data_IF_687112682706
#
_entry.id   IF_687112682706
#
_cell.length_a   1.000
_cell.length_b   1.000
_cell.length_c   1.000
_cell.angle_alpha   90.00
_cell.angle_beta   90.00
_cell.angle_gamma   90.00
#
_symmetry.space_group_name_H-M   'P 1'
#
loop_
_entity.id
_entity.type
_entity.pdbx_description
1 polymer ?
#
# COMPACT_ATOMS: atom_id res chain seq x y z
N UNK A 1 -0.25 7.68 15.84
CA UNK A 1 -0.91 7.54 14.67
C UNK A 1 -1.49 5.81 15.11
N UNK A 2 -2.53 5.50 14.81
CA UNK A 2 -2.87 3.78 14.83
C UNK A 2 -4.04 3.45 13.59
N UNK A 3 -3.62 2.27 13.98
CA UNK A 3 -4.58 1.35 12.46
C UNK A 3 -6.23 1.07 13.17
N UNK A 4 -7.12 1.04 12.22
CA UNK A 4 -8.72 0.73 12.53
C UNK A 4 -8.72 -0.33 11.56
N UNK A 5 -8.83 -1.91 12.25
CA UNK A 5 -9.03 -2.28 11.45
C UNK A 5 -10.28 -3.79 11.27
N UNK A 6 -11.08 -3.93 10.45
CA UNK A 6 -12.00 -4.82 10.21
C UNK A 6 -11.98 -5.63 9.10
N UNK A 7 -12.20 -6.37 9.16
CA UNK A 7 -12.71 -7.63 7.63
C UNK A 7 -13.43 -7.42 7.11
N UNK A 8 -13.56 -7.50 5.96
CA UNK A 8 -13.95 -7.61 4.67
C UNK A 8 -14.75 -8.84 4.08
N UNK A 9 -13.83 -9.69 4.09
CA UNK A 9 -14.02 -11.04 3.63
C UNK A 9 -12.51 -11.94 4.17
N UNK A 10 -12.70 -12.70 4.26
CA UNK A 10 -11.44 -13.96 4.75
C UNK A 10 -10.64 -13.64 4.02
N UNK A 11 -9.25 -13.28 5.13
CA UNK A 11 -8.06 -12.56 4.41
C UNK A 11 -7.86 -11.29 4.29
N UNK A 12 -8.84 -10.38 3.97
CA UNK A 12 -9.06 -8.83 3.37
C UNK A 12 -9.81 -8.39 4.44
N UNK A 13 -9.18 -7.01 4.59
CA UNK A 13 -9.57 -6.28 5.42
C UNK A 13 -9.21 -4.94 4.91
N UNK A 14 -10.28 -4.16 5.91
CA UNK A 14 -9.95 -2.51 5.75
C UNK A 14 -9.19 -1.83 6.69
N UNK A 15 -8.52 -1.57 6.23
CA UNK A 15 -7.24 -0.82 7.06
C UNK A 15 -7.81 0.75 7.27
N UNK A 16 -8.19 1.69 8.51
CA UNK A 16 -8.15 2.86 8.68
C UNK A 16 -6.99 3.30 9.48
N UNK A 17 -6.08 3.87 8.79
CA UNK A 17 -4.91 4.86 9.30
C UNK A 17 -5.42 6.27 10.33
N UNK A 18 -5.40 6.39 11.03
CA UNK A 18 -5.89 7.47 11.82
C UNK A 18 -4.82 8.40 12.87
N UNK A 19 -4.69 9.23 12.88
CA UNK A 19 -3.57 10.57 12.94
C UNK A 19 -4.24 10.33 14.95
N UNK A 20 -3.66 11.24 15.95
CA UNK A 20 -3.51 11.43 17.22
C UNK A 20 -5.20 11.86 17.70
N UNK A 21 -5.88 12.60 16.90
CA UNK A 21 -6.75 13.34 17.06
C UNK A 21 -8.07 12.36 16.23
N UNK A 22 -7.43 11.44 15.87
CA UNK A 22 -8.88 10.59 15.27
C UNK A 22 -9.54 10.57 14.23
N UNK A 23 -8.88 11.73 13.32
CA UNK A 23 -9.23 11.71 11.92
C UNK A 23 -8.24 11.08 11.39
N UNK A 24 -9.43 10.39 9.87
CA UNK A 24 -8.67 9.48 9.15
C UNK A 24 -7.40 10.16 7.76
N UNK A 25 -6.37 9.75 8.20
CA UNK A 25 -5.10 9.87 7.14
C UNK A 25 -5.20 9.08 5.78
N UNK A 26 -5.57 7.72 5.85
CA UNK A 26 -5.59 6.84 4.78
C UNK A 26 -6.55 5.53 5.38
N UNK A 27 -6.97 5.11 3.79
CA UNK A 27 -7.72 3.94 3.94
C UNK A 27 -6.96 3.16 2.88
N UNK A 28 -7.41 1.48 3.20
CA UNK A 28 -6.43 0.82 2.33
C UNK A 28 -6.83 -0.55 2.36
N UNK A 29 -7.09 -1.71 1.14
CA UNK A 29 -7.51 -2.97 1.17
C UNK A 29 -6.31 -3.75 1.50
N UNK A 30 -5.87 -4.98 2.19
CA UNK A 30 -4.52 -5.19 2.78
C UNK A 30 -5.30 -6.58 3.16
N UNK A 31 -4.50 -7.58 2.45
CA UNK A 31 -4.51 -9.14 2.48
C UNK A 31 -3.66 -9.24 4.00
N UNK A 32 -4.16 -10.50 4.94
CA UNK A 32 -3.74 -10.74 5.95
C UNK A 32 -3.43 -12.46 6.86
N UNK A 33 -2.65 -12.47 6.82
CA UNK A 33 -2.19 -13.92 7.23
C UNK A 33 -3.10 -14.52 8.84
N UNK A 34 -3.53 -13.78 9.64
CA UNK A 34 -4.34 -13.87 10.84
C UNK A 34 -5.93 -13.46 10.39
N UNK A 35 -6.73 -13.43 9.77
CA UNK A 35 -8.21 -12.84 9.79
C UNK A 35 -9.15 -13.18 10.97
N UNK A 36 -8.73 -13.91 11.78
CA UNK A 36 -9.64 -14.39 12.65
C UNK A 36 -8.86 -13.02 13.88
N UNK A 37 -8.11 -12.49 13.79
CA UNK A 37 -7.85 -11.06 14.27
C UNK A 37 -8.41 -10.23 14.26
N UNK A 38 -9.11 -9.69 13.87
CA UNK A 38 -10.40 -8.33 12.96
C UNK A 38 -11.75 -8.76 12.87
N UNK A 39 -12.76 -8.47 13.79
CA UNK A 39 -13.77 -8.11 13.80
C UNK A 39 -14.65 -8.04 12.11
N UNK A 40 -15.20 -9.12 11.83
CA UNK A 40 -16.06 -9.04 10.59
C UNK A 40 -16.93 -7.90 10.39
N UNK A 41 -16.48 -6.89 9.48
CA UNK A 41 -17.61 -5.49 9.05
C UNK A 41 -18.61 -6.99 8.06
N UNK A 42 -20.23 -6.51 8.62
CA UNK A 42 -21.50 -6.65 8.38
C UNK A 42 -21.80 -5.25 8.17
N UNK A 43 -22.58 -5.34 6.73
CA UNK A 43 -23.08 -4.13 6.42
C UNK A 43 -24.61 -3.61 7.10
N UNK A 44 -24.66 -3.14 7.80
CA UNK A 44 -25.93 -2.85 8.77
C UNK A 44 -25.87 -3.23 10.26
N UNK A 45 -24.49 -3.76 10.77
CA UNK A 45 -24.18 -3.92 12.21
C UNK A 45 -22.87 -2.84 12.49
N UNK A 46 -22.95 -1.98 13.19
CA UNK A 46 -22.09 -1.55 14.13
C UNK A 46 -21.00 -2.42 14.52
N UNK A 47 -19.87 -3.09 14.29
CA UNK A 47 -19.29 -3.78 14.58
C UNK A 47 -17.79 -2.69 14.58
N UNK A 48 -17.17 -2.85 16.09
CA UNK A 48 -16.11 -1.57 16.85
C UNK A 48 -15.22 -2.26 16.20
N UNK A 49 -13.94 -1.29 15.64
CA UNK A 49 -12.59 -1.97 14.50
C UNK A 49 -11.92 -2.63 16.09
N UNK A 50 -10.92 -3.29 15.48
CA UNK A 50 -10.05 -3.57 16.35
C UNK A 50 -9.05 -2.41 15.74
N UNK A 51 -8.45 -2.02 17.07
CA UNK A 51 -7.73 -0.52 16.99
C UNK A 51 -5.89 -1.32 17.38
N UNK A 52 -5.17 -1.31 16.79
CA UNK A 52 -3.57 -1.76 16.70
C UNK A 52 -2.82 -0.45 16.40
N UNK A 53 -1.91 -0.45 17.86
CA UNK A 53 -0.73 0.76 18.07
C UNK A 53 0.40 0.77 16.96
N UNK A 54 0.86 -0.89 16.86
CA UNK A 54 1.24 -0.88 15.38
C UNK A 54 0.72 -1.61 14.68
N UNK A 55 0.79 -1.68 13.36
CA UNK A 55 0.69 -2.42 12.46
C UNK A 55 1.45 -1.67 11.15
N UNK A 56 1.87 -3.25 10.73
CA UNK A 56 2.97 -3.08 9.21
C UNK A 56 2.38 -3.06 7.79
N UNK A 57 2.18 -2.15 7.13
CA UNK A 57 2.07 -2.14 5.73
C UNK A 57 3.45 -2.88 4.83
N UNK A 58 3.25 -4.26 4.30
CA UNK A 58 3.70 -4.23 3.23
C UNK A 58 3.04 -4.45 1.68
N UNK A 59 3.59 -4.91 1.11
CA UNK A 59 3.10 -4.89 -0.83
C UNK A 59 3.85 -5.69 -1.23
N UNK A 60 3.30 -6.33 -2.44
CA UNK A 60 4.09 -7.40 -3.95
C UNK A 60 4.19 -6.08 -4.80
N UNK A 61 4.87 -6.28 -5.64
CA UNK A 61 4.66 -5.42 -7.20
C UNK A 61 4.53 -6.10 -8.17
N UNK A 62 2.82 -5.79 -8.45
CA UNK A 62 2.13 -6.29 -9.95
C UNK A 62 2.86 -6.30 -11.03
N UNK A 63 2.71 -4.86 -11.21
CA UNK A 63 3.26 -3.67 -11.91
C UNK A 63 3.63 -2.77 -11.43
N UNK A 64 4.84 -2.81 -11.24
CA UNK A 64 5.63 -1.22 -11.07
C UNK A 64 7.17 -0.99 -11.18
N UNK A 65 7.08 0.48 -11.58
CA UNK A 65 8.29 0.98 -12.78
C UNK A 65 9.11 1.23 -11.44
N UNK A 66 10.46 1.60 -11.47
CA UNK A 66 10.96 2.37 -10.70
C UNK A 66 11.63 4.05 -11.40
N UNK A 67 11.20 4.86 -11.00
CA UNK A 67 12.11 6.21 -11.82
C UNK A 67 13.42 6.41 -11.14
N UNK A 68 14.39 6.61 -11.64
CA UNK A 68 15.86 7.50 -11.16
C UNK A 68 15.84 8.38 -10.08
N UNK A 69 14.67 9.57 -10.42
CA UNK A 69 14.15 10.74 -9.69
C UNK A 69 12.89 11.30 -9.91
N UNK A 70 12.40 11.97 -9.21
CA UNK A 70 10.63 13.03 -8.90
C UNK A 70 10.67 12.93 -10.69
N UNK A 71 11.57 13.81 -11.08
CA UNK A 71 11.38 14.97 -12.59
C UNK A 71 11.55 13.57 -13.59
N UNK A 72 12.29 12.53 -13.25
CA UNK A 72 12.10 11.36 -14.22
C UNK A 72 10.45 11.28 -13.99
N UNK A 73 10.28 10.54 -12.94
CA UNK A 73 8.40 10.45 -13.12
C UNK A 73 7.70 11.42 -13.99
N UNK A 74 7.74 12.46 -13.18
CA UNK A 74 7.03 13.60 -13.39
C UNK A 74 7.00 14.16 -15.10
N UNK A 75 7.87 13.82 -15.95
CA UNK A 75 7.69 14.03 -17.08
C UNK A 75 6.68 12.37 -17.71
N UNK A 76 6.33 11.79 -17.60
CA UNK A 76 5.36 10.77 -17.69
C UNK A 76 4.15 10.79 -17.38
N UNK A 77 3.99 11.52 -16.00
CA UNK A 77 2.58 11.20 -15.02
C UNK A 77 2.31 12.87 -15.05
N UNK A 78 3.27 13.70 -14.39
CA UNK A 78 2.68 15.10 -14.03
C UNK A 78 1.24 15.25 -15.06
N UNK A 79 0.57 16.27 -14.85
CA UNK A 79 -0.75 16.89 -15.70
C UNK A 79 0.40 17.68 -16.74
N UNK A 80 -0.22 18.17 -17.61
CA UNK A 80 0.45 19.33 -18.45
C UNK A 80 0.51 20.64 -18.19
N UNK A 81 1.59 21.06 -17.61
CA UNK A 81 1.63 22.49 -17.03
C UNK A 81 2.15 21.96 -15.74
N UNK A 82 2.53 21.10 -14.93
CA UNK A 82 2.92 21.23 -13.69
C UNK A 82 4.32 21.31 -13.15
N UNK A 83 5.10 21.33 -14.60
CA UNK A 83 6.82 21.45 -14.42
C UNK A 83 7.00 22.91 -14.01
N UNK A 84 7.82 22.61 -12.39
CA UNK A 84 7.88 23.27 -11.44
C UNK A 84 7.03 23.07 -10.09
N UNK A 85 5.90 23.14 -10.18
CA UNK A 85 5.25 22.80 -8.70
C UNK A 85 6.17 21.84 -8.36
N UNK A 86 6.63 21.79 -7.17
CA UNK A 86 6.82 20.91 -6.32
C UNK A 86 5.20 19.43 -6.12
N UNK A 87 5.95 18.81 -7.09
CA UNK A 87 4.87 17.40 -6.99
C UNK A 87 4.95 16.52 -5.94
N UNK A 88 3.59 16.73 -5.12
CA UNK A 88 3.98 15.62 -3.99
C UNK A 88 3.02 13.95 -4.81
N UNK A 89 4.12 12.56 -4.95
CA UNK A 89 4.55 11.58 -5.55
C UNK A 89 3.96 11.06 -4.64
N UNK A 90 3.13 10.80 -3.35
CA UNK A 90 3.28 10.11 -2.37
C UNK A 90 1.77 9.98 -2.56
N UNK A 91 1.40 8.93 -3.23
CA UNK A 91 -0.23 8.82 -3.34
C UNK A 91 -0.60 6.98 -2.97
N UNK A 92 -0.85 6.28 -1.95
CA UNK A 92 -1.58 5.18 -2.21
C UNK A 92 -2.67 4.84 -2.32
N UNK A 93 -3.57 3.81 -3.35
CA UNK A 93 -5.09 4.39 -3.62
C UNK A 93 -5.54 2.48 -3.47
N UNK A 94 -6.25 2.11 -3.03
CA UNK A 94 -6.86 0.65 -2.95
C UNK A 94 -7.97 1.34 -4.07
N UNK A 95 -7.86 0.35 -5.20
CA UNK A 95 -8.65 0.58 -6.22
C UNK A 95 -9.78 0.50 -5.90
N UNK A 96 -10.71 -0.68 -5.07
CA UNK A 96 -11.95 -1.11 -4.93
C UNK A 96 -12.26 -0.23 -3.77
N UNK A 97 -11.88 0.59 -3.55
CA UNK A 97 -12.45 0.99 -1.94
C UNK A 97 -13.38 2.18 -2.39
N UNK A 98 -13.69 3.00 -3.92
CA UNK A 98 -14.31 3.93 -4.48
C UNK A 98 -15.53 2.85 -4.82
N UNK A 99 -15.80 2.37 -5.47
CA UNK A 99 -16.44 1.47 -6.36
C UNK A 99 -16.77 0.51 -4.78
N UNK A 100 -16.68 0.11 -3.89
CA UNK A 100 -17.25 -0.79 -2.76
C UNK A 100 -17.73 0.68 -2.34
N UNK A 101 -17.52 1.68 -1.66
CA UNK A 101 -18.36 2.84 -1.15
C UNK A 101 -19.64 3.55 -2.10
N UNK A 102 -19.38 2.91 -3.03
CA UNK A 102 -20.24 3.50 -4.59
C UNK A 102 -21.78 2.43 -4.62
N UNK A 103 -21.16 1.37 -3.99
CA UNK A 103 -22.38 0.43 -4.11
C UNK A 103 -22.38 -0.51 -5.51
N UNK A 104 -21.32 -0.01 -6.03
CA UNK A 104 -20.99 -0.64 -7.61
C UNK A 104 -20.22 -2.09 -7.04
N UNK A 105 -19.41 -2.54 -6.51
CA UNK A 105 -19.53 -3.99 -6.56
C UNK A 105 -19.38 -4.53 -5.07
N UNK A 106 -19.27 -5.81 -4.59
CA UNK A 106 -19.96 -6.60 -3.87
C UNK A 106 -18.21 -6.97 -3.25
N UNK A 107 -18.27 -7.56 -1.47
CA UNK A 107 -17.19 -8.00 -1.01
C UNK A 107 -16.81 -8.82 -1.71
N UNK A 108 -17.26 -9.59 -2.58
CA UNK A 108 -16.95 -11.10 -3.11
C UNK A 108 -15.92 -10.69 -4.51
N UNK A 109 -15.98 -9.49 -4.99
CA UNK A 109 -15.33 -8.83 -5.80
C UNK A 109 -13.86 -8.15 -5.76
N UNK A 110 -13.34 -7.71 -3.81
CA UNK A 110 -12.72 -7.42 -3.66
C UNK A 110 -10.99 -8.00 -3.40
N UNK A 111 -10.45 -6.97 -3.74
CA UNK A 111 -9.06 -7.67 -4.18
C UNK A 111 -8.18 -6.53 -3.01
N UNK A 112 -6.92 -6.52 -2.75
CA UNK A 112 -5.68 -6.00 -2.23
C UNK A 112 -5.56 -5.27 -2.97
N UNK A 113 -5.86 -4.95 -4.04
CA UNK A 113 -4.89 -4.05 -4.89
C UNK A 113 -4.87 -2.97 -5.04
N UNK A 114 -3.92 -2.24 -5.04
CA UNK A 114 -3.34 -0.72 -4.90
C UNK A 114 -2.27 -0.44 -6.34
N UNK A 115 -2.89 1.08 -6.28
CA UNK A 115 -2.11 1.94 -6.61
C UNK A 115 -1.13 2.84 -5.85
N UNK A 116 0.47 2.46 -6.15
CA UNK A 116 1.74 3.06 -5.56
C UNK A 116 2.03 3.65 -5.63
N UNK A 117 2.66 5.16 -5.76
CA UNK A 117 3.34 6.26 -5.91
C UNK A 117 4.06 6.60 -4.62
N UNK A 118 5.49 6.57 -4.92
CA UNK A 118 6.62 6.94 -3.30
C UNK A 118 7.98 7.18 -3.51
N UNK A 119 8.50 7.90 -2.55
CA UNK A 119 9.75 7.88 -2.48
C UNK A 119 10.70 6.63 -1.89
N UNK A 120 11.44 5.56 -2.65
CA UNK A 120 12.68 4.93 -1.76
C UNK A 120 13.22 5.48 -0.62
N UNK A 121 13.36 5.06 0.53
CA UNK A 121 13.50 5.74 1.86
C UNK A 121 15.16 4.62 2.09
N UNK A 122 14.58 3.02 1.51
CA UNK A 122 15.70 2.33 1.49
C UNK A 122 15.52 1.13 1.03
N UNK A 123 16.63 0.40 0.19
CA UNK A 123 16.86 -0.81 -0.57
C UNK A 123 17.77 -1.66 -0.36
N UNK A 124 17.31 -3.20 0.26
CA UNK A 124 17.95 -4.12 0.41
C UNK A 124 17.31 -5.34 -0.07
N UNK A 125 18.57 -6.13 -0.59
CA UNK A 125 18.72 -7.49 -1.03
C UNK A 125 18.43 -8.33 -0.21
N UNK A 126 17.38 -9.16 0.17
CA UNK A 126 16.74 -10.09 0.46
C UNK A 126 16.50 -11.29 -0.12
N UNK A 127 16.96 -12.50 0.42
CA UNK A 127 16.99 -13.67 -0.10
C UNK A 127 15.40 -14.53 -0.12
N UNK A 128 14.63 -15.13 -0.59
CA UNK A 128 13.27 -15.79 -0.11
C UNK A 128 13.85 -17.21 0.16
N UNK A 129 13.54 -17.62 1.17
CA UNK A 129 13.69 -18.80 2.14
C UNK A 129 13.45 -20.20 1.71
N UNK A 130 12.46 -19.82 0.77
CA UNK A 130 11.67 -21.22 0.49
C UNK A 130 12.13 -21.42 -1.38
N UNK A 131 12.79 -20.50 -1.61
CA UNK A 131 13.08 -20.67 -3.23
C UNK A 131 15.02 -20.44 -3.39
N UNK A 132 15.15 -19.95 -2.37
CA UNK A 132 16.41 -19.33 -2.41
C UNK A 132 16.81 -18.13 -3.72
N UNK A 133 15.74 -17.45 -4.16
CA UNK A 133 15.89 -16.22 -5.10
C UNK A 133 15.93 -15.08 -4.54
N UNK A 134 16.83 -14.50 -5.06
CA UNK A 134 16.99 -13.16 -4.52
C UNK A 134 15.76 -12.14 -5.15
N UNK A 135 15.55 -10.78 -4.12
CA UNK A 135 14.62 -10.12 -4.34
C UNK A 135 15.09 -8.53 -3.44
N UNK A 136 14.29 -7.62 -3.77
CA UNK A 136 14.69 -6.30 -3.41
C UNK A 136 13.41 -6.35 -2.08
N UNK A 137 13.96 -5.91 -1.01
CA UNK A 137 13.12 -5.22 -0.10
C UNK A 137 13.32 -4.04 0.37
N UNK A 138 12.19 -3.09 0.20
CA UNK A 138 12.47 -2.00 -0.51
C UNK A 138 11.04 -1.10 0.66
N UNK A 139 11.79 -0.04 1.51
CA UNK A 139 11.44 0.86 2.26
C UNK A 139 10.78 1.63 1.26
N UNK A 140 9.41 2.20 1.36
CA UNK A 140 8.72 3.11 -0.12
C UNK A 140 7.96 4.17 1.66
N UNK A 141 8.39 5.68 0.85
CA UNK A 141 7.08 6.57 1.97
C UNK A 141 6.22 7.00 0.49
N UNK A 142 4.91 6.31 0.56
CA UNK A 142 3.90 7.07 -0.07
C UNK A 142 2.74 7.63 0.49
N UNK A 143 3.62 8.12 1.34
CA UNK A 143 2.52 9.55 2.81
C UNK A 143 2.40 8.26 3.87
N UNK A 144 2.22 7.08 3.58
CA UNK A 144 2.36 5.63 4.64
C UNK A 144 3.64 4.91 4.50
N UNK A 145 4.34 4.48 5.71
CA UNK A 145 5.61 3.96 5.30
C UNK A 145 5.11 2.48 5.14
N UNK A 146 5.56 1.80 4.08
CA UNK A 146 5.54 0.63 2.98
C UNK A 146 6.71 -0.08 2.78
N UNK A 147 6.67 -1.52 3.71
CA UNK A 147 7.51 -2.03 2.93
C UNK A 147 7.13 -3.07 1.53
N UNK A 148 8.06 -2.54 0.40
CA UNK A 148 7.31 -3.02 -1.26
C UNK A 148 8.37 -4.62 -1.29
N UNK A 149 7.64 -5.64 -2.30
CA UNK A 149 9.14 -6.64 -2.32
C UNK A 149 8.70 -6.09 -3.70
N UNK A 150 10.03 -6.34 -4.54
CA UNK A 150 10.31 -6.14 -6.36
C UNK A 150 11.45 -7.30 -6.69
N UNK A 151 11.09 -7.39 -7.61
CA UNK A 151 12.27 -8.37 -8.65
C UNK A 151 13.50 -8.11 -8.37
N UNK A 152 14.44 -8.85 -7.89
CA UNK A 152 15.73 -8.35 -8.25
C UNK A 152 16.54 -8.30 -9.10
N UNK A 153 15.39 -8.38 -10.61
CA UNK A 153 15.93 -8.00 -11.94
C UNK A 153 15.50 -6.33 -12.08
N UNK A 154 14.63 -5.98 -11.29
CA UNK A 154 14.10 -4.42 -11.41
C UNK A 154 15.15 -3.79 -11.65
N UNK A 155 15.48 -3.04 -12.88
CA UNK A 155 16.13 -2.10 -13.88
C UNK A 155 15.05 -0.36 -13.32
N UNK A 156 15.38 0.39 -13.51
CA UNK A 156 16.69 0.53 -12.31
C UNK A 156 16.63 0.34 -11.23
N UNK A 157 17.66 0.11 -10.32
CA UNK A 157 17.90 -0.60 -9.15
C UNK A 157 17.37 0.43 -8.01
N UNK A 158 16.31 0.01 -7.42
CA UNK A 158 15.68 0.94 -6.21
C UNK A 158 17.06 1.30 -5.35
N UNK A 159 17.01 2.50 -4.56
CA UNK A 159 18.08 2.86 -4.09
C UNK A 159 17.49 4.68 -3.36
N UNK A 160 17.62 4.55 -1.99
CA UNK A 160 17.22 5.86 -1.44
C UNK A 160 16.88 7.26 -2.47
N UNK A 161 16.02 7.72 -2.55
CA UNK A 161 15.56 8.99 -3.50
C UNK A 161 15.16 8.70 -4.84
N UNK A 162 15.47 7.21 -5.52
CA UNK A 162 14.42 6.98 -6.45
C UNK A 162 12.79 6.70 -5.88
N UNK A 163 11.75 6.97 -7.09
CA UNK A 163 10.84 7.08 -7.21
C UNK A 163 10.05 5.12 -7.43
N UNK A 164 9.03 4.85 -6.78
CA UNK A 164 8.41 3.93 -7.09
C UNK A 164 6.88 3.97 -7.54
N UNK A 165 6.30 3.80 -8.55
CA UNK A 165 5.33 3.70 -9.49
C UNK A 165 4.89 2.45 -9.92
N UNK A 166 3.28 2.40 -9.52
CA UNK A 166 2.65 1.01 -10.30
C UNK A 166 1.72 0.37 -9.59
N UNK A 167 1.11 -0.67 -9.65
CA UNK A 167 0.27 -1.51 -9.08
C UNK A 167 0.77 -2.68 -8.22
N UNK A 168 0.46 -2.46 -6.76
CA UNK A 168 0.86 -3.39 -5.95
C UNK A 168 -0.66 -4.63 -5.85
N UNK A 169 -0.36 -5.58 -4.81
CA UNK A 169 -1.12 -5.95 -3.82
C UNK A 169 -0.20 -5.89 -2.11
N UNK A 170 -1.44 -5.44 -1.72
CA UNK A 170 -1.10 -5.07 0.18
C UNK A 170 -1.34 -6.10 0.79
N UNK A 171 -0.10 -6.22 2.01
CA UNK A 171 -0.45 -7.17 3.16
C UNK A 171 0.21 -6.38 4.34
N UNK A 172 -0.55 -6.96 5.68
CA UNK A 172 -0.19 -5.75 6.46
C UNK A 172 -0.32 -7.16 7.56
N UNK A 173 0.19 -6.27 8.99
CA UNK A 173 0.37 -7.64 10.50
C UNK A 173 0.55 -6.56 11.91
N UNK A 174 -0.48 -6.68 12.02
CA UNK A 174 -0.47 -5.89 13.61
C UNK A 174 0.63 -6.14 14.40
N UNK A 175 1.28 -7.92 14.33
CA UNK A 175 2.52 -8.27 15.15
C UNK A 175 4.14 -7.49 15.11
#
# INVERSE_FOLDING_TARGET
>A
MSAHVWQLAPGLVCVRVVDLHGAIIKRVLVNVTGPQLYPQFIVGMAAKPRRCLRYFLGAFAADVTVYPSVESWAKEHAPAGSAGAGVDVRALESRWLGPLLAGEVTQKELTSQAAITGVVQAAEVARNELTGKPWYRVSVDCGLPVTLALPASTFPRPRPGTIVHGEVFMTGSAT
#
